data_IF_133008255253
#
_entry.id   IF_133008255253
#
_cell.length_a   1.000
_cell.length_b   1.000
_cell.length_c   1.000
_cell.angle_alpha   90.00
_cell.angle_beta   90.00
_cell.angle_gamma   90.00
#
_symmetry.space_group_name_H-M   'P 1'
#
loop_
_entity.id
_entity.type
_entity.pdbx_description
1 polymer ?
#
# COMPACT_ATOMS: atom_id res chain seq x y z
N UNK A 1 4.93 -15.86 20.84
CA UNK A 1 4.82 -14.53 20.56
C UNK A 1 4.55 -14.67 18.79
N UNK A 2 2.83 -14.42 18.79
CA UNK A 2 2.41 -14.43 17.56
C UNK A 2 2.96 -12.87 16.65
N UNK A 3 3.85 -13.49 15.04
CA UNK A 3 3.99 -12.63 14.87
C UNK A 3 3.11 -10.90 14.45
N UNK A 4 4.05 -9.61 15.01
CA UNK A 4 2.96 -8.74 14.82
C UNK A 4 2.29 -8.38 13.37
N UNK A 5 1.85 -9.17 12.69
CA UNK A 5 1.24 -8.57 11.45
C UNK A 5 0.53 -7.42 11.83
N UNK A 6 0.99 -6.12 11.97
CA UNK A 6 0.64 -4.94 11.96
C UNK A 6 -1.13 -5.28 11.54
N UNK A 7 -2.22 -5.30 11.94
CA UNK A 7 -3.60 -5.10 12.01
C UNK A 7 -3.03 -4.02 11.88
N UNK A 8 -2.50 -3.29 11.12
CA UNK A 8 -2.88 -1.26 10.45
C UNK A 8 -3.99 -1.52 9.73
N UNK A 9 -4.86 -1.65 9.79
CA UNK A 9 -6.28 -1.35 9.39
C UNK A 9 -5.73 -0.29 8.24
N UNK A 10 -5.48 -1.02 7.19
CA UNK A 10 -5.32 -0.17 6.15
C UNK A 10 -6.74 -0.12 5.07
N UNK A 11 -7.49 1.30 4.92
CA UNK A 11 -8.37 1.49 4.30
C UNK A 11 -8.01 0.92 2.58
N UNK A 12 -6.75 0.98 2.25
CA UNK A 12 -6.47 0.74 1.04
C UNK A 12 -5.17 -0.07 0.99
N UNK A 13 -4.76 -0.98 0.34
CA UNK A 13 -3.51 -1.99 0.28
C UNK A 13 -3.14 -2.05 -1.15
N UNK A 14 -1.94 -2.60 -1.19
CA UNK A 14 -1.14 -3.06 -2.39
C UNK A 14 -0.43 -4.29 -2.04
N UNK A 15 -0.35 -5.30 -2.93
CA UNK A 15 -0.13 -6.66 -2.57
C UNK A 15 1.40 -6.42 -3.49
N UNK A 16 2.23 -6.99 -3.27
CA UNK A 16 3.43 -6.82 -3.83
C UNK A 16 4.68 -8.60 -3.78
N UNK A 17 5.03 -9.05 -5.12
CA UNK A 17 5.18 -10.40 -5.32
C UNK A 17 7.08 -9.64 -5.40
N UNK A 18 7.83 -10.57 -5.32
CA UNK A 18 9.34 -10.92 -6.12
C UNK A 18 9.17 -10.40 -7.85
N UNK A 19 9.50 -9.69 -8.13
CA UNK A 19 9.50 -9.50 -9.83
C UNK A 19 10.65 -8.16 -10.29
N UNK A 20 10.44 -7.84 -11.51
CA UNK A 20 11.30 -7.00 -11.97
C UNK A 20 11.44 -5.61 -12.02
N UNK A 21 10.40 -4.75 -11.34
CA UNK A 21 10.24 -3.42 -11.55
C UNK A 21 11.25 -2.96 -9.84
N UNK A 22 11.66 -1.72 -10.02
CA UNK A 22 12.49 -1.40 -8.97
C UNK A 22 11.43 -0.71 -7.79
N UNK A 23 11.83 -0.90 -6.71
CA UNK A 23 11.25 -0.47 -4.99
C UNK A 23 10.40 0.87 -5.41
N UNK A 24 11.50 2.06 -6.14
CA UNK A 24 11.08 3.03 -6.00
C UNK A 24 9.87 3.44 -7.38
N UNK A 25 9.97 2.65 -8.70
CA UNK A 25 8.62 3.28 -9.38
C UNK A 25 7.50 2.17 -9.15
N UNK A 26 7.81 1.22 -8.40
CA UNK A 26 6.88 0.18 -7.79
C UNK A 26 6.06 1.15 -6.61
N UNK A 27 6.77 1.47 -6.03
CA UNK A 27 6.06 2.52 -4.93
C UNK A 27 4.98 3.45 -5.04
N UNK A 28 5.39 4.10 -6.56
CA UNK A 28 5.02 5.15 -7.57
C UNK A 28 3.38 4.70 -8.18
N UNK A 29 3.92 3.04 -8.64
CA UNK A 29 2.68 2.82 -9.25
C UNK A 29 1.56 1.94 -7.99
N UNK A 30 2.28 1.78 -7.06
CA UNK A 30 1.72 1.57 -5.95
C UNK A 30 0.77 2.55 -5.21
N UNK A 31 1.05 4.19 -5.24
CA UNK A 31 -0.06 4.75 -4.72
C UNK A 31 -0.25 5.98 -5.39
N UNK A 32 -0.18 5.29 -6.89
CA UNK A 32 -1.26 6.02 -7.86
C UNK A 32 -2.22 4.76 -7.69
N UNK A 33 -2.18 3.42 -8.03
CA UNK A 33 -3.37 2.83 -7.46
C UNK A 33 -4.36 2.98 -6.31
N UNK A 34 -3.22 3.23 -5.21
CA UNK A 34 -3.91 3.63 -3.93
C UNK A 34 -4.80 5.34 -4.05
N UNK A 35 -4.77 5.85 -5.00
CA UNK A 35 -4.87 7.22 -4.95
C UNK A 35 -6.35 6.78 -6.17
N UNK A 36 -6.29 6.35 -6.75
CA UNK A 36 -7.28 5.76 -7.72
C UNK A 36 -8.50 5.02 -7.42
N UNK A 37 -8.10 4.14 -5.87
CA UNK A 37 -9.16 3.77 -5.60
C UNK A 37 -10.13 4.66 -4.37
N UNK A 38 -9.22 5.48 -3.84
CA UNK A 38 -9.46 6.35 -2.71
C UNK A 38 -10.77 7.37 -3.43
N UNK A 39 -11.73 7.83 -2.50
CA UNK A 39 -12.11 9.33 -2.31
C UNK A 39 -11.70 10.10 -2.77
N UNK A 40 -12.30 11.04 -3.36
CA UNK A 40 -12.07 12.67 -3.39
C UNK A 40 -11.17 12.97 -1.96
N UNK A 41 -11.99 13.23 -1.38
CA UNK A 41 -11.45 13.34 0.68
C UNK A 41 -10.06 12.77 0.28
N UNK A 42 -9.47 11.81 0.39
CA UNK A 42 -8.30 10.95 1.20
C UNK A 42 -7.68 11.04 -0.39
N UNK A 43 -7.28 11.70 -1.09
CA UNK A 43 -6.78 11.33 -2.51
C UNK A 43 -5.55 12.45 -2.13
N UNK A 44 -5.52 13.58 -1.49
CA UNK A 44 -4.56 15.01 -1.18
C UNK A 44 -3.81 14.06 0.15
N UNK A 45 -4.39 13.43 1.06
CA UNK A 45 -3.78 12.44 2.18
C UNK A 45 -2.33 11.59 1.48
N UNK A 46 -3.28 10.86 0.38
CA UNK A 46 -2.54 9.48 0.01
C UNK A 46 -1.41 9.81 -0.67
N UNK A 47 -1.53 11.60 -1.42
CA UNK A 47 -0.50 11.92 -2.52
C UNK A 47 0.60 12.88 -1.76
N UNK A 48 0.31 13.32 0.00
CA UNK A 48 1.59 13.74 0.67
C UNK A 48 2.08 12.26 1.40
N UNK A 49 2.39 11.41 0.91
CA UNK A 49 3.20 10.36 1.27
C UNK A 49 4.25 9.78 0.36
N UNK A 50 5.29 10.26 0.99
CA UNK A 50 6.88 10.09 0.38
C UNK A 50 7.12 8.86 -0.19
N UNK A 51 7.36 8.61 -1.33
CA UNK A 51 7.69 7.67 -2.37
C UNK A 51 8.92 7.09 -1.66
N UNK A 52 9.82 8.05 -0.77
CA UNK A 52 10.99 6.90 -0.02
C UNK A 52 10.34 6.47 0.68
N UNK A 53 9.46 7.00 1.25
CA UNK A 53 8.64 5.71 2.80
C UNK A 53 7.73 4.42 2.03
N UNK A 54 7.57 4.99 1.04
CA UNK A 54 6.77 3.73 0.28
C UNK A 54 7.88 2.87 -0.04
N UNK A 55 8.81 3.01 -0.40
CA UNK A 55 9.30 2.33 -1.58
C UNK A 55 10.63 1.27 -0.19
N UNK A 56 10.78 2.45 1.18
CA UNK A 56 11.50 1.17 2.20
C UNK A 56 10.50 0.04 2.70
N UNK A 57 9.13 0.16 2.54
CA UNK A 57 8.38 -1.26 3.02
C UNK A 57 8.49 -2.63 1.48
N UNK A 58 9.27 -2.00 0.74
CA UNK A 58 9.31 -2.74 -0.58
C UNK A 58 10.69 -3.88 0.00
N UNK A 59 10.66 -5.14 0.58
CA UNK A 59 11.42 -6.04 0.89
C UNK A 59 12.60 -7.06 -0.10
N UNK A 60 12.10 -6.77 -1.36
CA UNK A 60 12.85 -7.23 -2.19
C UNK A 60 13.68 -5.95 -3.13
N UNK A 61 13.32 -4.97 -3.11
CA UNK A 61 14.22 -4.02 -3.99
C UNK A 61 13.49 -4.15 -5.09
N UNK A 62 13.34 -4.80 -5.61
CA UNK A 62 12.34 -5.03 -6.93
C UNK A 62 10.95 -6.17 -6.89
N UNK A 63 10.19 -5.84 -7.94
CA UNK A 63 8.81 -6.61 -7.21
C UNK A 63 8.00 -6.33 -8.83
N UNK A 64 6.62 -6.64 -8.39
CA UNK A 64 5.56 -6.38 -9.29
C UNK A 64 4.15 -6.62 -8.50
N UNK A 65 3.05 -5.60 -8.77
CA UNK A 65 2.03 -5.85 -8.36
C UNK A 65 0.96 -7.04 -8.75
N UNK A 66 0.52 -7.33 -7.73
CA UNK A 66 0.04 -8.30 -8.10
C UNK A 66 -1.60 -7.71 -8.28
N UNK A 67 -1.77 -6.82 -6.61
CA UNK A 67 -3.27 -6.63 -6.96
C UNK A 67 -3.65 -5.29 -5.66
N UNK A 68 -4.38 -4.51 -6.06
CA UNK A 68 -4.57 -3.17 -5.16
C UNK A 68 -6.17 -3.40 -4.49
N UNK A 69 -6.63 -3.30 -3.43
CA UNK A 69 -7.89 -3.21 -2.89
C UNK A 69 -8.15 -2.82 -1.97
N UNK A 70 -9.44 -2.17 -1.75
CA UNK A 70 -9.97 -1.11 -0.92
C UNK A 70 -10.20 -2.57 1.01
N UNK A 71 -9.56 -2.00 1.88
CA UNK A 71 -9.60 -2.94 3.14
C UNK A 71 -10.85 -3.39 3.47
N UNK A 72 -11.85 -4.10 3.59
CA UNK A 72 -13.07 -3.66 4.37
C UNK A 72 -12.63 -3.57 6.26
N UNK A 73 -13.49 -2.26 6.42
CA UNK A 73 -13.15 -1.87 7.96
C UNK A 73 -14.28 -3.01 8.39
N UNK A 74 -14.27 -3.53 8.47
CA UNK A 74 -14.95 -4.84 9.67
C UNK A 74 -15.21 -4.29 10.78
N UNK A 75 -15.88 -3.58 11.36
CA UNK A 75 -15.68 -2.76 12.68
C UNK A 75 -15.79 -3.84 13.49
N UNK A 76 -14.76 -3.75 14.62
CA UNK A 76 -14.23 -4.05 16.06
C UNK A 76 -16.02 -3.66 16.54
N UNK A 77 -16.15 -4.90 16.72
CA UNK A 77 -17.83 -5.46 17.33
C UNK A 77 -17.22 -4.68 18.99
N UNK A 78 -18.12 -4.03 19.76
CA UNK A 78 -17.94 -3.39 21.19
C UNK A 78 -17.20 -4.68 22.16
#
# INVERSE_FOLDING_TARGET
MAPEAAEAWASYAVEIAPGRIKARDLAEKAKRKMVELAPKEHRQALLKIPIERLSSLIPYGSGEIVRAFRGRAEKASP
#
